data_IF_338905936006
#
_entry.id   IF_338905936006
#
_cell.length_a   1.000
_cell.length_b   1.000
_cell.length_c   1.000
_cell.angle_alpha   90.00
_cell.angle_beta   90.00
_cell.angle_gamma   90.00
#
_symmetry.space_group_name_H-M   'P 1'
#
loop_
_entity.id
_entity.type
_entity.pdbx_description
1 polymer ?
#
# COMPACT_ATOMS: atom_id res chain seq x y z
N UNK A 1 9.78 8.22 11.48
CA UNK A 1 9.00 6.54 11.40
C UNK A 1 8.98 6.54 10.00
N UNK A 2 9.76 5.75 9.13
CA UNK A 2 9.44 5.92 7.56
C UNK A 2 8.64 4.46 6.77
N UNK A 3 7.39 4.46 6.71
CA UNK A 3 6.27 3.77 6.61
C UNK A 3 5.93 3.16 5.07
N UNK A 4 5.77 1.98 4.83
CA UNK A 4 5.36 1.99 3.43
C UNK A 4 3.65 0.66 3.55
N UNK A 5 3.13 1.18 2.74
CA UNK A 5 1.80 0.60 2.26
C UNK A 5 1.84 -0.10 0.77
N UNK A 6 2.11 -1.43 0.93
CA UNK A 6 2.28 -2.62 -0.43
C UNK A 6 0.48 -2.67 -0.95
N UNK A 7 -0.14 -2.70 -1.84
CA UNK A 7 -1.05 -2.65 -1.68
C UNK A 7 -1.44 -3.34 -3.40
N UNK A 8 -2.68 -3.43 -3.60
CA UNK A 8 -2.94 -4.68 -4.88
C UNK A 8 -4.73 -3.75 -4.69
N UNK A 9 -4.99 -3.42 -5.63
CA UNK A 9 -6.90 -3.20 -5.55
C UNK A 9 -7.52 -3.51 -6.59
N UNK A 10 -7.54 -4.64 -7.32
CA UNK A 10 -7.38 -5.07 -8.98
C UNK A 10 -9.16 -4.77 -9.05
N UNK A 11 -10.09 -4.96 -8.83
CA UNK A 11 -11.49 -5.23 -9.03
C UNK A 11 -12.18 -3.62 -9.08
N UNK A 12 -12.95 -3.67 -7.56
CA UNK A 12 -13.65 -2.13 -7.96
C UNK A 12 -12.87 -1.21 -6.96
N UNK A 13 -11.46 -1.00 -6.75
CA UNK A 13 -10.56 0.18 -6.34
C UNK A 13 -10.93 0.01 -4.28
N UNK A 14 -11.88 -0.68 -3.65
CA UNK A 14 -11.80 -0.73 -2.57
C UNK A 14 -10.72 -0.02 -1.61
N UNK A 15 -9.39 -1.39 -1.81
CA UNK A 15 -8.70 -1.83 -0.95
C UNK A 15 -7.74 0.28 -1.44
N UNK A 16 -7.41 0.55 -2.22
CA UNK A 16 -7.22 1.86 -2.85
C UNK A 16 -7.67 2.82 -1.70
N UNK A 17 -9.02 2.85 -2.14
CA UNK A 17 -9.50 4.01 -0.97
C UNK A 17 -8.98 4.15 0.30
N UNK A 18 -9.52 2.77 1.06
CA UNK A 18 -9.51 2.77 2.41
C UNK A 18 -7.32 3.52 2.78
N UNK A 19 -6.65 2.98 1.78
CA UNK A 19 -5.87 2.96 2.13
C UNK A 19 -4.99 4.77 1.88
N UNK A 20 -5.77 5.33 0.81
CA UNK A 20 -5.54 7.04 0.50
C UNK A 20 -6.01 7.70 1.40
N UNK A 21 -7.25 6.98 2.60
CA UNK A 21 -7.74 7.76 3.41
C UNK A 21 -6.51 7.35 4.78
N UNK A 22 -6.01 6.79 4.89
CA UNK A 22 -4.77 6.06 6.05
C UNK A 22 -3.83 7.30 5.56
N UNK A 23 -3.30 6.87 4.44
CA UNK A 23 -2.10 8.17 4.43
C UNK A 23 -2.70 9.71 4.36
N UNK A 24 -3.70 10.13 3.80
CA UNK A 24 -4.20 11.06 4.48
C UNK A 24 -3.78 12.04 5.57
N UNK A 25 -3.79 11.07 6.92
CA UNK A 25 -3.51 11.31 8.35
C UNK A 25 -1.91 11.00 8.93
N UNK A 26 -1.25 9.70 8.44
CA UNK A 26 -0.30 9.52 8.40
C UNK A 26 0.82 9.44 7.36
N UNK A 27 2.07 10.00 7.33
CA UNK A 27 3.36 9.94 6.45
C UNK A 27 3.90 8.29 6.08
N UNK A 28 2.71 7.98 5.08
CA UNK A 28 3.14 6.35 4.15
C UNK A 28 3.07 6.54 2.99
N UNK A 29 4.37 5.89 2.74
CA UNK A 29 4.83 5.73 1.09
C UNK A 29 3.43 4.55 0.77
N UNK A 30 2.37 4.53 -0.38
CA UNK A 30 1.41 4.14 -0.86
C UNK A 30 2.10 3.63 -2.29
N UNK A 31 2.87 1.92 -2.14
CA UNK A 31 3.34 0.93 -3.11
C UNK A 31 2.29 0.10 -3.91
N UNK A 32 1.78 0.81 -5.28
CA UNK A 32 0.96 -0.15 -6.10
C UNK A 32 1.67 -1.85 -6.71
N UNK A 33 1.63 -2.97 -5.88
CA UNK A 33 2.14 -3.69 -6.15
C UNK A 33 1.70 -4.55 -7.78
N UNK A 34 0.75 -4.00 -8.43
CA UNK A 34 0.51 -3.74 -9.92
C UNK A 34 0.94 -3.54 -10.84
N UNK A 35 1.65 -2.61 -10.38
CA UNK A 35 2.82 -1.49 -10.90
C UNK A 35 4.08 -1.37 -10.80
N UNK A 36 4.31 -1.87 -9.72
CA UNK A 36 5.73 -2.24 -9.27
C UNK A 36 6.13 -3.35 -8.97
N UNK A 37 7.23 -3.76 -10.11
CA UNK A 37 7.78 -4.96 -10.27
C UNK A 37 8.64 -5.60 -8.81
N UNK A 38 9.65 -4.61 -8.83
CA UNK A 38 10.46 -4.46 -7.46
C UNK A 38 10.61 -3.18 -6.77
N UNK A 39 11.00 -3.33 -5.37
CA UNK A 39 11.17 -1.58 -4.54
C UNK A 39 12.15 -2.01 -3.74
N UNK A 40 13.33 -1.69 -3.03
CA UNK A 40 13.70 -1.11 -2.24
C UNK A 40 13.14 -0.89 -0.30
N UNK A 41 12.92 -1.89 -0.10
CA UNK A 41 11.90 -1.94 1.28
C UNK A 41 12.91 -1.30 2.34
N UNK A 42 14.90 -1.87 2.49
CA UNK A 42 15.27 -1.60 3.10
C UNK A 42 15.35 -0.46 4.31
N UNK A 43 14.79 0.44 3.54
CA UNK A 43 14.93 2.23 4.41
C UNK A 43 13.31 1.78 5.05
N UNK A 44 12.63 1.06 5.25
CA UNK A 44 11.50 1.41 5.87
C UNK A 44 11.36 0.62 6.88
N UNK A 45 11.02 1.07 8.06
CA UNK A 45 11.12 0.87 9.98
C UNK A 45 9.92 0.12 10.00
N UNK A 46 8.68 0.71 9.42
CA UNK A 46 6.98 -0.23 9.39
C UNK A 46 6.49 -0.45 7.63
N UNK A 47 6.82 -1.49 7.42
CA UNK A 47 5.71 -1.92 6.18
C UNK A 47 4.52 -3.16 6.43
N UNK A 48 3.39 -2.30 5.63
CA UNK A 48 1.79 -2.82 5.66
C UNK A 48 1.61 -3.44 4.41
N UNK A 49 0.46 -4.28 4.43
CA UNK A 49 -0.05 -4.83 2.99
C UNK A 49 -1.88 -5.02 3.31
N UNK A 50 -1.97 -4.96 1.93
CA UNK A 50 -2.75 -4.39 1.92
C UNK A 50 -3.58 -5.28 -0.01
N UNK A 51 -4.23 -5.74 0.62
CA UNK A 51 -5.15 -6.56 -1.28
C UNK A 51 -6.70 -6.34 -0.45
N UNK A 52 -7.12 -6.27 -1.91
CA UNK A 52 -8.67 -6.99 -1.62
C UNK A 52 -8.53 -8.52 -1.91
N UNK A 53 -9.94 -8.78 -1.38
CA UNK A 53 -9.97 -10.54 -0.95
C UNK A 53 -10.55 -10.86 -2.51
N UNK A 54 -9.80 -12.36 -2.91
CA UNK A 54 -10.66 -12.78 -4.24
C UNK A 54 -11.03 -13.74 -3.91
N UNK A 55 -12.17 -14.01 -4.72
CA UNK A 55 -13.14 -15.70 -4.07
C UNK A 55 -13.91 -15.96 -5.28
#
# INVERSE_FOLDING_TARGET
>A
MKTAIVYASVHHGNTKKIIDEIAKTNDVELIDATQTAEKDLSEYDLIGFASGVYG
#
